data_IF_884823299544
#
_entry.id   IF_884823299544
#
_cell.length_a   1.000
_cell.length_b   1.000
_cell.length_c   1.000
_cell.angle_alpha   90.00
_cell.angle_beta   90.00
_cell.angle_gamma   90.00
#
_symmetry.space_group_name_H-M   'P 1'
#
loop_
_entity.id
_entity.type
_entity.pdbx_description
1 polymer ?
#
# COMPACT_ATOMS: atom_id res chain seq x y z
N UNK A 1 39.01 16.28 9.78
CA UNK A 1 38.19 17.29 8.90
C UNK A 1 37.08 16.66 9.01
N UNK A 2 36.15 17.43 9.65
CA UNK A 2 34.74 17.33 10.54
C UNK A 2 33.45 17.65 9.70
N UNK A 3 33.15 17.00 9.35
CA UNK A 3 31.97 16.71 7.87
C UNK A 3 30.72 16.75 8.84
N UNK A 4 30.70 17.60 10.00
CA UNK A 4 29.46 17.31 10.79
C UNK A 4 28.22 18.23 11.10
N UNK A 5 28.74 19.79 10.77
CA UNK A 5 27.85 21.18 10.87
C UNK A 5 27.35 21.64 10.06
N UNK A 6 27.26 20.95 8.68
CA UNK A 6 26.34 21.77 7.73
C UNK A 6 25.04 21.32 8.19
N UNK A 7 24.37 22.72 8.82
CA UNK A 7 22.99 22.12 9.12
C UNK A 7 21.52 21.97 8.17
N UNK A 8 21.81 21.05 8.70
CA UNK A 8 20.22 20.20 7.82
C UNK A 8 19.23 21.19 8.10
N UNK A 9 18.81 22.00 7.37
CA UNK A 9 18.03 22.82 7.15
C UNK A 9 16.44 22.51 7.30
N UNK A 10 15.45 22.11 8.26
CA UNK A 10 14.43 21.15 7.30
C UNK A 10 13.36 22.08 6.44
N UNK A 11 13.21 21.43 5.41
CA UNK A 11 12.81 21.88 4.40
C UNK A 11 11.45 22.38 4.96
N UNK A 12 10.96 23.89 5.02
CA UNK A 12 9.27 24.37 5.64
C UNK A 12 8.60 23.26 5.51
N UNK A 13 8.60 22.70 6.95
CA UNK A 13 7.08 21.75 7.01
C UNK A 13 5.27 22.60 6.46
N UNK A 14 5.26 22.61 5.26
CA UNK A 14 4.09 23.18 4.92
C UNK A 14 2.94 22.26 5.33
N UNK A 15 2.26 22.65 6.37
CA UNK A 15 1.07 22.22 6.90
C UNK A 15 0.16 21.57 5.55
N UNK A 16 -0.15 20.35 5.15
CA UNK A 16 -0.60 20.19 4.22
C UNK A 16 -1.48 20.07 4.72
N UNK A 17 -2.91 21.07 4.66
CA UNK A 17 -4.11 21.19 4.61
C UNK A 17 -5.10 19.94 4.20
N UNK A 18 -4.49 18.86 3.02
CA UNK A 18 -5.19 17.62 2.75
C UNK A 18 -4.49 16.67 3.24
N UNK A 19 -3.55 16.54 4.08
CA UNK A 19 -3.69 15.04 5.04
C UNK A 19 -4.23 15.10 6.55
N UNK A 20 -4.62 16.25 6.43
CA UNK A 20 -5.19 16.98 8.49
C UNK A 20 -6.71 17.21 7.72
N UNK A 21 -7.39 17.03 6.93
CA UNK A 21 -8.41 16.67 6.28
C UNK A 21 -9.68 15.49 6.85
N UNK A 22 -10.39 15.91 7.93
CA UNK A 22 -10.82 14.70 8.64
C UNK A 22 -11.86 14.01 8.01
N UNK A 23 -12.65 14.56 6.89
CA UNK A 23 -13.16 14.01 5.51
C UNK A 23 -12.36 12.94 5.02
N UNK A 24 -11.14 12.80 4.34
CA UNK A 24 -10.82 12.23 3.83
C UNK A 24 -9.77 10.56 5.16
N UNK A 25 -9.47 11.37 6.59
CA UNK A 25 -9.54 10.86 6.82
C UNK A 25 -10.18 9.67 7.36
N UNK A 26 -11.85 10.37 7.40
CA UNK A 26 -13.17 9.13 7.59
C UNK A 26 -13.20 8.30 6.34
N UNK A 27 -12.84 8.69 4.99
CA UNK A 27 -12.86 8.22 3.84
C UNK A 27 -12.04 6.78 3.93
N UNK A 28 -10.26 6.84 4.48
CA UNK A 28 -9.50 6.14 4.55
C UNK A 28 -9.70 5.21 5.43
N UNK A 29 -10.08 5.49 5.99
CA UNK A 29 -11.07 4.79 7.58
C UNK A 29 -11.93 3.35 6.97
N UNK A 30 -12.94 4.33 6.44
CA UNK A 30 -13.82 3.52 5.95
C UNK A 30 -13.38 2.38 4.54
N UNK A 31 -12.25 2.86 4.08
CA UNK A 31 -12.15 1.93 2.73
C UNK A 31 -11.10 1.17 3.58
N UNK A 32 -10.36 0.99 4.40
CA UNK A 32 -9.46 -0.04 5.15
C UNK A 32 -10.65 -1.21 5.92
N UNK A 33 -11.70 -0.69 6.65
CA UNK A 33 -12.69 -1.13 7.10
C UNK A 33 -12.91 -2.28 6.30
N UNK A 34 -13.91 -1.72 4.85
CA UNK A 34 -14.28 -2.26 4.20
C UNK A 34 -13.67 -3.42 3.28
N UNK A 35 -12.36 -2.97 3.09
CA UNK A 35 -11.92 -3.37 1.78
C UNK A 35 -10.60 -4.14 2.75
N UNK A 36 -10.31 -4.38 4.34
CA UNK A 36 -9.35 -5.13 4.82
C UNK A 36 -9.78 -6.10 5.81
N UNK A 37 -10.68 -5.46 6.59
CA UNK A 37 -11.61 -5.98 7.52
C UNK A 37 -12.59 -6.88 7.29
N UNK A 38 -13.49 -6.57 6.64
CA UNK A 38 -14.75 -7.33 5.85
C UNK A 38 -13.78 -8.68 5.50
N UNK A 39 -13.28 -8.67 4.18
CA UNK A 39 -12.32 -10.16 3.97
C UNK A 39 -11.50 -10.90 4.82
N UNK A 40 -10.86 -9.97 6.13
CA UNK A 40 -10.25 -11.04 6.92
C UNK A 40 -11.12 -11.64 8.31
N UNK A 41 -12.22 -11.01 8.38
CA UNK A 41 -13.70 -11.76 8.84
C UNK A 41 -14.22 -13.08 7.99
N UNK A 42 -14.31 -12.42 6.72
CA UNK A 42 -14.48 -13.49 5.61
C UNK A 42 -13.64 -14.98 5.57
N UNK A 43 -12.45 -14.73 5.37
CA UNK A 43 -11.03 -15.61 5.77
C UNK A 43 -11.51 -16.96 7.07
N UNK A 44 -11.67 -15.86 8.59
CA UNK A 44 -11.40 -16.54 9.72
C UNK A 44 -13.25 -17.48 9.50
N UNK A 45 -14.01 -17.17 8.93
CA UNK A 45 -15.02 -17.71 8.45
C UNK A 45 -15.07 -19.13 7.80
N UNK A 46 -14.50 -19.01 6.78
CA UNK A 46 -13.89 -19.65 5.82
C UNK A 46 -13.42 -20.95 6.35
N UNK A 47 -11.93 -20.40 7.03
CA UNK A 47 -11.29 -21.41 8.08
C UNK A 47 -12.32 -21.99 8.66
N UNK A 48 -13.26 -21.71 9.30
CA UNK A 48 -14.44 -22.39 10.89
C UNK A 48 -15.25 -23.41 9.53
N UNK A 49 -15.54 -23.14 8.32
CA UNK A 49 -16.20 -24.10 6.94
C UNK A 49 -15.60 -25.05 7.23
N UNK A 50 -14.19 -25.11 6.92
CA UNK A 50 -13.06 -26.62 6.56
C UNK A 50 -13.66 -27.71 7.60
N UNK A 51 -13.70 -27.68 8.59
CA UNK A 51 -14.13 -28.54 9.06
C UNK A 51 -15.76 -29.40 8.50
N UNK A 52 -16.24 -28.80 8.37
CA UNK A 52 -17.90 -29.08 7.68
C UNK A 52 -17.40 -29.45 6.06
N UNK A 53 -17.02 -28.84 5.17
CA UNK A 53 -16.72 -28.43 4.15
C UNK A 53 -15.14 -28.95 3.45
N UNK A 54 -15.49 -30.23 2.62
CA UNK A 54 -13.71 -30.12 2.42
C UNK A 54 -13.25 -29.13 1.28
N UNK A 55 -12.12 -28.79 1.18
CA UNK A 55 -11.35 -28.02 -0.19
C UNK A 55 -11.64 -28.94 -1.08
N UNK A 56 -12.01 -28.25 -2.31
CA UNK A 56 -12.11 -28.61 -3.38
C UNK A 56 -10.84 -28.11 -4.27
N UNK A 57 -10.78 -28.37 -5.46
CA UNK A 57 -9.23 -28.07 -6.44
C UNK A 57 -10.03 -26.36 -7.18
N UNK A 58 -10.93 -26.29 -7.24
CA UNK A 58 -11.46 -24.88 -7.67
C UNK A 58 -11.02 -24.11 -6.76
N UNK A 59 -11.18 -23.96 -4.95
CA UNK A 59 -10.70 -22.85 -4.24
C UNK A 59 -9.29 -23.10 -4.48
N UNK A 60 -8.44 -23.54 -4.59
CA UNK A 60 -6.91 -24.17 -4.56
C UNK A 60 -6.33 -23.23 -5.91
N UNK A 61 -6.91 -23.20 -7.29
CA UNK A 61 -6.78 -22.94 -7.78
C UNK A 61 -7.12 -21.12 -7.75
N UNK A 62 -8.09 -20.75 -7.48
CA UNK A 62 -8.61 -19.49 -7.19
C UNK A 62 -7.64 -19.21 -6.15
N UNK A 63 -7.36 -19.46 -5.12
CA UNK A 63 -6.60 -18.98 -4.21
C UNK A 63 -5.21 -18.53 -4.66
N UNK A 64 -4.71 -19.43 -5.20
CA UNK A 64 -3.19 -19.73 -6.29
C UNK A 64 -3.47 -18.65 -7.12
N UNK A 65 -4.17 -18.12 -8.42
CA UNK A 65 -4.53 -17.61 -9.45
C UNK A 65 -4.88 -16.20 -8.73
N UNK A 66 -5.42 -16.07 -7.64
CA UNK A 66 -5.77 -14.36 -7.09
C UNK A 66 -4.62 -13.68 -6.38
N UNK A 67 -3.68 -14.43 -5.68
CA UNK A 67 -2.43 -14.32 -5.21
C UNK A 67 -1.58 -13.94 -5.81
N UNK A 68 -1.00 -14.88 -7.14
CA UNK A 68 -0.56 -14.56 -8.23
C UNK A 68 -0.72 -13.15 -9.21
N UNK A 69 -2.16 -12.73 -9.56
CA UNK A 69 -2.50 -11.39 -9.92
C UNK A 69 -2.43 -10.35 -8.65
N UNK A 70 -2.19 -10.50 -7.51
CA UNK A 70 -2.24 -8.99 -6.52
C UNK A 70 -0.50 -9.47 -6.46
N UNK A 71 -0.11 -10.30 -6.17
CA UNK A 71 1.47 -10.28 -6.42
C UNK A 71 1.69 -9.35 -7.64
N UNK A 72 1.64 -9.72 -8.41
CA UNK A 72 1.99 -9.38 -10.17
C UNK A 72 1.35 -7.96 -10.13
N UNK A 73 0.22 -7.46 -9.71
CA UNK A 73 -0.25 -5.73 -8.92
C UNK A 73 0.57 -4.87 -8.53
N UNK A 74 0.92 -5.58 -7.36
CA UNK A 74 2.00 -5.29 -6.21
C UNK A 74 2.83 -4.76 -7.07
N UNK A 75 3.84 -5.98 -7.19
CA UNK A 75 5.20 -5.62 -7.60
C UNK A 75 5.69 -5.18 -9.07
N UNK A 76 4.87 -5.54 -10.30
CA UNK A 76 4.84 -4.73 -11.05
C UNK A 76 3.85 -3.56 -11.41
N UNK A 77 2.61 -3.26 -10.96
CA UNK A 77 2.15 -2.22 -10.86
C UNK A 77 2.74 -1.06 -9.83
N UNK A 78 2.19 -1.29 -8.72
CA UNK A 78 1.99 -0.30 -7.71
C UNK A 78 3.85 0.09 -7.50
N UNK A 79 4.51 -0.70 -7.61
CA UNK A 79 5.53 -0.47 -7.25
C UNK A 79 6.61 -0.29 -8.18
N UNK A 80 7.19 -0.82 -9.01
CA UNK A 80 7.65 -0.72 -10.34
C UNK A 80 6.91 -0.08 -11.51
N UNK A 81 5.88 0.18 -11.97
CA UNK A 81 5.50 1.25 -12.68
C UNK A 81 4.68 2.60 -12.04
N UNK A 82 3.88 2.92 -11.09
CA UNK A 82 3.67 4.08 -10.33
C UNK A 82 4.73 4.38 -9.55
N UNK A 83 5.40 3.33 -8.65
CA UNK A 83 5.99 4.29 -7.23
C UNK A 83 7.78 4.73 -8.22
N UNK A 84 8.02 3.61 -8.60
CA UNK A 84 9.62 4.06 -9.94
C UNK A 84 9.83 3.96 -11.23
N UNK A 85 8.20 4.41 -12.12
CA UNK A 85 7.90 4.75 -13.75
C UNK A 85 9.03 3.76 -14.07
N UNK A 86 9.94 2.20 -13.98
CA UNK A 86 10.75 1.49 -14.72
C UNK A 86 10.43 1.16 -15.80
N UNK A 87 9.15 1.32 -16.06
CA UNK A 87 8.98 0.86 -17.85
C UNK A 87 7.43 1.93 -18.04
N UNK A 88 7.69 1.76 -19.64
CA UNK A 88 6.49 2.29 -20.56
C UNK A 88 5.21 1.58 -20.66
N UNK A 89 4.27 1.51 -20.97
CA UNK A 89 2.95 0.67 -21.71
C UNK A 89 1.70 1.62 -21.98
N UNK A 90 0.96 0.48 -22.80
CA UNK A 90 -0.12 0.65 -22.98
C UNK A 90 -1.54 1.94 -22.04
N UNK A 91 -2.10 2.47 -22.65
CA UNK A 91 -3.17 3.05 -21.45
C UNK A 91 -4.44 1.98 -20.90
N UNK A 92 -4.46 0.81 -21.64
CA UNK A 92 -5.29 -0.05 -21.19
C UNK A 92 -4.37 -1.16 -20.02
N UNK A 93 -3.07 -1.19 -20.49
CA UNK A 93 -2.35 -1.92 -19.45
C UNK A 93 -1.94 -1.05 -18.08
N UNK A 94 -2.28 0.26 -18.20
CA UNK A 94 -2.03 1.54 -16.99
C UNK A 94 -3.14 0.84 -16.36
N UNK A 95 -4.13 1.05 -16.54
CA UNK A 95 -5.60 0.28 -15.58
C UNK A 95 -5.46 -1.01 -15.38
N UNK A 96 -5.10 -2.24 -15.98
CA UNK A 96 -5.26 -3.58 -15.45
C UNK A 96 -4.22 -3.32 -14.24
N UNK A 97 -3.14 -2.62 -14.71
CA UNK A 97 -2.27 -3.38 -13.39
C UNK A 97 -2.07 -1.91 -12.25
N UNK A 98 -3.27 -0.73 -12.41
CA UNK A 98 -3.80 -0.33 -11.22
C UNK A 98 -4.92 -1.03 -10.53
N UNK A 99 -5.42 -2.05 -11.19
CA UNK A 99 -6.75 -2.92 -10.76
C UNK A 99 -5.88 -3.84 -10.40
N UNK A 100 -5.08 -4.87 -10.88
CA UNK A 100 -4.13 -5.82 -9.73
C UNK A 100 -3.86 -5.07 -8.82
N UNK A 101 -2.85 -3.73 -8.85
CA UNK A 101 -2.32 -3.43 -7.59
C UNK A 101 -3.32 -3.27 -6.14
N UNK A 102 -4.96 -2.96 -6.51
CA UNK A 102 -5.64 -2.44 -5.98
C UNK A 102 -6.36 -3.93 -5.05
N UNK A 103 -6.24 -5.19 -5.99
CA UNK A 103 -6.39 -6.05 -5.05
C UNK A 103 -5.62 -6.76 -4.08
N UNK A 104 -4.08 -5.89 -3.83
CA UNK A 104 -3.17 -6.08 -2.49
C UNK A 104 -3.71 -5.18 -1.21
N UNK A 105 -5.33 -4.63 -1.45
CA UNK A 105 -5.76 -4.04 -0.12
C UNK A 105 -5.15 -2.68 0.71
N UNK A 106 -3.56 -2.46 -0.13
CA UNK A 106 -2.67 -1.63 0.51
C UNK A 106 -3.00 0.15 0.71
N UNK A 107 -4.71 0.36 0.04
CA UNK A 107 -5.23 1.70 0.19
C UNK A 107 -5.05 2.05 -1.18
N UNK A 108 -5.39 3.00 -1.84
CA UNK A 108 -5.56 4.16 -2.80
C UNK A 108 -3.89 4.16 -3.41
N UNK A 109 -3.73 4.02 -4.60
CA UNK A 109 -2.54 4.18 -5.24
C UNK A 109 -1.84 5.27 -5.14
N UNK A 110 -2.48 6.54 -5.07
CA UNK A 110 -1.46 7.44 -5.20
C UNK A 110 -1.01 7.69 -3.48
N UNK A 111 -1.51 7.37 -2.45
CA UNK A 111 -1.75 7.15 -0.89
C UNK A 111 -0.65 6.58 -0.69
N UNK A 112 -0.38 5.31 -1.70
CA UNK A 112 0.40 3.91 -1.33
C UNK A 112 1.98 4.28 -2.53
N UNK A 113 1.28 5.18 -3.44
CA UNK A 113 3.03 5.51 -4.33
C UNK A 113 3.81 6.75 -3.50
N UNK A 114 2.96 7.70 -2.95
CA UNK A 114 3.62 8.82 -2.30
C UNK A 114 4.18 7.98 -0.93
N UNK A 115 3.76 7.27 0.08
CA UNK A 115 4.88 6.79 1.15
C UNK A 115 5.66 6.33 0.42
N UNK A 116 5.62 5.06 -0.20
CA UNK A 116 6.50 4.38 -0.92
C UNK A 116 8.05 5.10 -1.33
N UNK A 117 7.11 5.95 -2.01
CA UNK A 117 8.46 6.76 -2.59
C UNK A 117 9.45 7.66 -1.55
N UNK A 118 8.50 8.06 -0.01
CA UNK A 118 8.86 8.53 0.80
C UNK A 118 9.78 7.66 1.71
N UNK A 119 9.40 6.34 1.54
CA UNK A 119 10.12 5.21 2.40
C UNK A 119 11.83 4.97 1.94
N UNK A 120 11.70 4.83 0.40
CA UNK A 120 12.89 5.23 -0.01
C UNK A 120 13.80 6.00 -0.01
N UNK A 121 13.47 7.92 0.42
CA UNK A 121 13.82 8.88 0.68
C UNK A 121 14.60 8.52 1.67
N UNK A 122 13.28 7.89 2.82
CA UNK A 122 14.22 8.33 4.14
C UNK A 122 14.94 7.12 4.79
N UNK A 123 15.16 5.92 4.21
CA UNK A 123 15.17 4.53 4.42
C UNK A 123 16.78 4.69 5.01
N UNK A 124 17.48 5.68 5.29
CA UNK A 124 18.91 5.02 5.47
C UNK A 124 19.18 6.73 6.78
N UNK A 125 18.30 7.49 7.15
CA UNK A 125 18.80 8.27 8.10
C UNK A 125 18.45 7.66 9.52
N UNK A 126 19.65 8.10 10.06
CA UNK A 126 19.66 7.54 11.87
C UNK A 126 18.20 8.46 12.74
N UNK A 127 17.09 7.01 13.04
CA UNK A 127 15.98 8.40 13.21
C UNK A 127 14.85 7.38 12.86
N UNK A 128 15.14 6.37 11.40
CA UNK A 128 13.70 5.94 10.60
C UNK A 128 12.57 5.86 11.47
N UNK A 129 11.68 6.69 10.92
CA UNK A 129 10.40 6.01 12.10
C UNK A 129 9.97 5.16 11.39
N UNK A 130 9.49 3.78 11.90
CA UNK A 130 8.58 2.22 11.37
C UNK A 130 7.64 3.07 10.48
N UNK A 131 6.79 2.55 9.34
CA UNK A 131 5.80 2.82 8.70
C UNK A 131 5.11 3.45 9.95
N UNK A 132 4.91 3.24 10.88
CA UNK A 132 3.50 3.32 12.09
C UNK A 132 4.00 5.19 12.19
N UNK A 133 5.23 5.32 12.15
CA UNK A 133 5.71 6.77 13.27
C UNK A 133 6.01 7.75 11.59
N UNK A 134 6.43 7.35 10.35
CA UNK A 134 5.93 8.40 9.47
C UNK A 134 4.43 8.89 9.28
N UNK A 135 3.41 7.78 9.70
CA UNK A 135 2.03 8.32 9.51
C UNK A 135 2.03 9.32 10.82
N UNK A 136 3.04 9.42 11.48
CA UNK A 136 2.34 9.93 13.06
C UNK A 136 3.35 11.11 13.12
N UNK A 137 4.43 11.48 12.28
CA UNK A 137 5.15 13.10 11.54
C UNK A 137 4.57 13.89 11.02
N UNK A 138 3.42 13.05 10.66
CA UNK A 138 2.08 14.06 10.15
C UNK A 138 1.06 14.66 10.80
N UNK A 139 1.45 14.87 12.01
CA UNK A 139 0.86 15.53 13.09
C UNK A 139 1.46 17.29 13.67
#
# INVERSE_FOLDING_TARGET
MDVTKESFKPAKTQKSKTILNDYIKGLQTKHFLLYNVIPAIGTVIAIALLWWYPISSVEIGLLIGMWALSMIGMSLGLHRYFAHRAFKTSETMRVILAILGCMGAQGPVVSWVAVHRRHHEYSDLPGDPPLALCIKTMN
#
